data_IF_935727582798
#
_entry.id   IF_935727582798
#
_cell.length_a   1.000
_cell.length_b   1.000
_cell.length_c   1.000
_cell.angle_alpha   90.00
_cell.angle_beta   90.00
_cell.angle_gamma   90.00
#
_symmetry.space_group_name_H-M   'P 1'
#
loop_
_entity.id
_entity.type
_entity.pdbx_description
1 polymer ?
#
# COMPACT_ATOMS: atom_id res chain seq x y z
N UNK A 1 3.53 -35.25 -3.53
CA UNK A 1 2.47 -34.39 -3.70
C UNK A 1 2.82 -32.98 -3.42
N UNK A 2 3.01 -32.10 -4.60
CA UNK A 2 3.58 -30.92 -4.25
C UNK A 2 2.53 -29.80 -3.84
N UNK A 3 3.42 -29.42 -2.53
CA UNK A 3 2.74 -28.65 -1.45
C UNK A 3 2.42 -27.57 -2.04
N UNK A 4 1.17 -26.65 -2.02
CA UNK A 4 0.89 -25.58 -2.55
C UNK A 4 1.49 -24.54 -1.90
N UNK A 5 1.84 -23.17 -2.60
CA UNK A 5 2.40 -22.18 -2.33
C UNK A 5 2.13 -21.36 -1.13
N UNK A 6 0.13 -21.47 -1.03
CA UNK A 6 -0.50 -20.98 -0.27
C UNK A 6 -0.04 -21.83 1.41
N UNK A 7 0.53 -23.12 1.20
CA UNK A 7 0.40 -24.16 2.65
C UNK A 7 1.68 -23.29 3.03
N UNK A 8 2.49 -23.09 2.17
CA UNK A 8 4.29 -23.46 2.23
C UNK A 8 4.30 -22.44 3.33
N UNK A 9 3.78 -20.45 3.10
CA UNK A 9 3.71 -19.61 3.58
C UNK A 9 2.39 -19.45 4.95
N UNK A 10 1.18 -20.28 4.59
CA UNK A 10 0.76 -20.14 6.15
C UNK A 10 1.56 -20.80 7.41
N UNK A 11 2.44 -21.71 7.17
CA UNK A 11 3.71 -22.26 8.14
C UNK A 11 3.99 -21.02 9.33
N UNK A 12 4.12 -19.73 8.41
CA UNK A 12 4.69 -18.61 8.82
C UNK A 12 4.11 -18.46 10.25
N UNK A 13 4.99 -17.87 11.11
CA UNK A 13 4.26 -17.28 12.30
C UNK A 13 3.54 -16.03 12.18
N UNK A 14 3.89 -14.88 11.04
CA UNK A 14 3.55 -13.96 11.12
C UNK A 14 3.88 -13.47 9.75
N UNK A 15 2.97 -12.68 9.10
CA UNK A 15 2.65 -12.34 7.86
C UNK A 15 4.01 -11.41 7.67
N UNK A 16 4.81 -10.80 8.76
CA UNK A 16 5.74 -9.92 8.73
C UNK A 16 7.51 -10.74 8.43
N UNK A 17 7.42 -11.95 9.09
CA UNK A 17 8.46 -13.16 9.04
C UNK A 17 7.76 -13.65 7.47
N UNK A 18 7.04 -13.69 6.91
CA UNK A 18 6.89 -14.50 5.73
C UNK A 18 7.49 -13.34 4.71
N UNK A 19 7.19 -11.93 4.63
CA UNK A 19 7.63 -10.75 4.01
C UNK A 19 9.13 -10.98 3.75
N UNK A 20 9.95 -10.87 5.15
CA UNK A 20 11.09 -11.20 4.99
C UNK A 20 11.80 -12.14 4.64
N UNK A 21 11.61 -13.31 4.63
CA UNK A 21 11.94 -14.41 4.28
C UNK A 21 11.65 -14.60 2.39
N UNK A 22 10.87 -13.62 2.06
CA UNK A 22 10.95 -13.51 0.68
C UNK A 22 11.50 -12.64 -0.07
N UNK A 23 11.93 -11.49 1.11
CA UNK A 23 13.02 -10.45 0.20
C UNK A 23 14.28 -10.90 0.60
N UNK A 24 14.49 -11.58 1.28
CA UNK A 24 15.67 -12.60 1.54
C UNK A 24 16.15 -13.52 0.74
N UNK A 25 15.13 -14.41 0.60
CA UNK A 25 15.37 -15.08 -0.46
C UNK A 25 15.55 -15.51 -2.21
N UNK A 26 14.51 -14.16 -2.38
CA UNK A 26 14.23 -13.72 -4.00
C UNK A 26 14.64 -12.39 -4.09
N UNK A 27 16.03 -12.39 -4.65
CA UNK A 27 17.09 -11.02 -5.23
C UNK A 27 15.99 -10.88 -6.19
N UNK A 28 15.73 -9.51 -5.77
CA UNK A 28 15.04 -8.33 -6.83
C UNK A 28 13.28 -7.94 -6.04
N UNK A 29 13.23 -8.84 -5.03
CA UNK A 29 11.51 -8.64 -4.43
C UNK A 29 12.07 -7.70 -3.66
N UNK A 30 11.77 -6.28 -3.53
CA UNK A 30 12.21 -5.21 -2.09
C UNK A 30 10.85 -5.72 -1.27
N UNK A 31 10.43 -4.92 -0.04
CA UNK A 31 9.16 -5.03 0.64
C UNK A 31 8.20 -4.90 0.34
N UNK A 32 7.95 -3.94 -0.53
CA UNK A 32 6.70 -3.51 -1.36
C UNK A 32 6.15 -4.66 -2.04
N UNK A 33 7.11 -5.50 -3.32
CA UNK A 33 7.15 -6.83 -3.89
C UNK A 33 6.86 -7.96 -3.40
N UNK A 34 7.20 -8.21 -2.12
CA UNK A 34 7.01 -9.27 -1.29
C UNK A 34 5.99 -8.69 -0.45
N UNK A 35 5.31 -7.63 0.20
CA UNK A 35 4.06 -7.44 0.43
C UNK A 35 3.23 -7.60 -0.47
N UNK A 36 3.01 -7.31 -1.75
CA UNK A 36 2.14 -7.45 -2.66
C UNK A 36 1.87 -8.50 -3.05
N UNK A 37 2.56 -9.79 -3.11
CA UNK A 37 2.60 -11.17 -3.45
C UNK A 37 2.23 -12.03 -2.63
N UNK A 38 2.50 -11.78 -0.69
CA UNK A 38 1.96 -12.27 -0.06
C UNK A 38 0.26 -11.75 -0.01
N UNK A 39 0.03 -10.69 0.27
CA UNK A 39 -0.98 -10.28 -0.30
C UNK A 39 -2.40 -10.85 -1.53
N UNK A 40 -1.66 -10.55 -2.69
CA UNK A 40 -2.22 -11.66 -4.02
C UNK A 40 -2.51 -13.24 -3.61
N UNK A 41 -1.50 -13.61 -3.06
CA UNK A 41 -1.99 -15.33 -2.70
C UNK A 41 -2.97 -15.17 -1.23
N UNK A 42 -3.29 -14.31 -0.98
CA UNK A 42 -4.31 -14.30 0.59
C UNK A 42 -3.46 -14.44 1.62
N UNK A 43 -2.68 -14.54 1.75
CA UNK A 43 -1.43 -15.44 3.22
C UNK A 43 -1.76 -14.09 3.96
N UNK A 44 -1.68 -12.73 3.93
CA UNK A 44 -1.32 -11.95 4.19
C UNK A 44 -2.22 -10.24 3.83
N UNK A 45 -3.09 -10.01 4.43
CA UNK A 45 -4.75 -8.87 4.46
C UNK A 45 -4.41 -8.16 5.00
N UNK A 46 -3.52 -8.16 5.73
CA UNK A 46 -3.28 -7.17 6.93
C UNK A 46 -1.60 -6.35 6.91
N UNK A 47 -0.58 -6.61 5.22
CA UNK A 47 0.24 -6.08 5.08
C UNK A 47 -0.16 -4.73 4.23
N UNK A 48 0.28 -3.75 4.96
CA UNK A 48 0.39 -2.58 3.93
C UNK A 48 1.47 -2.45 2.92
N UNK A 49 0.89 -2.34 1.03
CA UNK A 49 1.85 -2.11 0.44
C UNK A 49 2.26 -0.75 0.11
N UNK A 50 3.00 -0.38 0.62
CA UNK A 50 3.56 1.23 0.61
C UNK A 50 4.20 1.43 -1.10
N UNK A 51 3.50 2.13 -1.92
CA UNK A 51 3.55 2.56 -2.95
C UNK A 51 3.52 4.05 -3.16
N UNK A 52 4.27 4.37 -4.63
CA UNK A 52 4.11 5.75 -4.52
C UNK A 52 2.62 6.45 -4.29
N UNK A 53 1.56 5.63 -4.37
CA UNK A 53 0.12 6.54 -4.33
C UNK A 53 0.35 6.59 -3.01
N UNK A 54 0.67 5.60 -1.79
CA UNK A 54 0.61 5.75 -0.69
C UNK A 54 0.96 6.53 0.09
N UNK A 55 2.12 7.13 -0.36
CA UNK A 55 3.92 7.85 -0.16
C UNK A 55 2.99 9.25 -0.55
N UNK A 56 2.73 9.46 -1.88
CA UNK A 56 1.29 10.91 -2.17
C UNK A 56 0.51 11.31 -1.48
N UNK A 57 -0.26 10.03 -0.85
CA UNK A 57 -1.06 10.58 0.14
C UNK A 57 -0.63 10.69 0.75
N UNK A 58 -0.01 10.12 2.15
CA UNK A 58 0.71 10.69 3.50
C UNK A 58 1.37 11.66 3.17
N UNK A 59 2.13 12.16 1.59
CA UNK A 59 2.86 13.82 1.80
C UNK A 59 1.95 14.82 1.54
N UNK A 60 0.58 14.75 0.38
CA UNK A 60 -0.38 15.63 0.03
C UNK A 60 -1.26 15.71 1.18
N UNK A 61 -2.19 14.52 1.72
CA UNK A 61 -3.47 14.55 2.92
C UNK A 61 -3.19 14.52 4.35
N UNK A 62 -1.88 13.21 4.80
CA UNK A 62 -1.78 13.62 5.83
C UNK A 62 -0.34 14.87 6.48
N UNK A 63 -0.04 15.30 5.43
CA UNK A 63 0.83 15.76 5.64
C UNK A 63 2.61 15.37 6.44
N UNK A 64 2.38 13.67 6.08
CA UNK A 64 3.66 12.98 6.62
C UNK A 64 4.76 12.84 5.57
N UNK A 65 5.69 13.41 6.03
CA UNK A 65 7.05 13.51 5.15
C UNK A 65 7.61 12.16 4.78
N UNK A 66 8.13 11.67 3.82
CA UNK A 66 8.60 10.56 3.70
C UNK A 66 9.62 10.56 2.83
N UNK A 67 10.86 10.57 3.97
CA UNK A 67 12.24 10.90 3.46
C UNK A 67 12.96 10.08 2.78
N UNK A 68 12.75 8.63 2.95
CA UNK A 68 13.30 7.20 2.81
C UNK A 68 12.68 6.15 2.47
N UNK A 69 12.34 4.90 1.88
CA UNK A 69 11.57 3.43 2.01
C UNK A 69 13.08 2.59 2.95
N UNK A 70 13.76 3.04 4.18
CA UNK A 70 14.09 2.03 4.63
C UNK A 70 13.29 1.42 5.11
N UNK A 71 13.60 -0.08 5.93
CA UNK A 71 12.77 -0.82 6.18
C UNK A 71 12.36 -0.25 7.29
N UNK A 72 13.02 0.26 8.58
CA UNK A 72 12.82 0.80 9.63
C UNK A 72 11.18 2.14 9.41
N UNK A 73 11.87 2.67 8.19
CA UNK A 73 10.29 3.59 7.67
C UNK A 73 9.19 3.02 7.26
N UNK A 74 9.32 1.81 6.32
CA UNK A 74 8.10 0.66 5.90
C UNK A 74 7.77 0.52 7.10
N UNK A 75 8.14 -0.10 7.99
CA UNK A 75 7.31 -0.44 9.02
C UNK A 75 6.74 0.61 9.78
N UNK A 76 7.52 1.55 9.84
CA UNK A 76 6.45 2.82 10.98
C UNK A 76 5.34 3.21 9.81
N UNK A 77 5.51 2.96 8.55
CA UNK A 77 4.33 3.99 7.79
C UNK A 77 3.26 2.61 8.07
N UNK A 78 3.76 1.45 7.91
CA UNK A 78 2.93 0.10 8.16
C UNK A 78 1.86 0.10 9.37
N UNK A 79 2.68 0.51 10.46
CA UNK A 79 2.07 0.77 11.61
C UNK A 79 0.90 2.06 11.51
N UNK A 80 1.35 2.82 10.79
CA UNK A 80 0.65 3.93 10.81
C UNK A 80 -0.58 3.66 9.82
N UNK A 81 -0.61 3.01 8.71
CA UNK A 81 -1.19 2.68 7.80
C UNK A 81 -2.89 1.75 8.31
N UNK A 82 -2.09 1.13 9.26
CA UNK A 82 -2.95 0.16 9.96
C UNK A 82 -3.82 0.95 11.22
N UNK A 83 -3.11 2.08 11.62
CA UNK A 83 -3.98 2.32 12.65
C UNK A 83 -4.96 3.52 11.96
N UNK A 84 -4.61 3.95 11.03
CA UNK A 84 -5.61 4.99 10.22
C UNK A 84 -6.69 3.61 9.33
N UNK A 85 -6.51 2.68 9.18
CA UNK A 85 -6.94 1.59 8.45
C UNK A 85 -8.38 1.31 8.91
N UNK A 86 -7.68 0.94 10.84
CA UNK A 86 -8.41 0.74 11.92
C UNK A 86 -9.46 1.87 12.52
N UNK A 87 -9.05 3.24 12.56
CA UNK A 87 -9.81 4.47 12.76
C UNK A 87 -11.11 4.23 11.27
N UNK A 88 -10.46 4.17 10.07
CA UNK A 88 -11.76 4.16 8.95
C UNK A 88 -12.77 3.33 9.43
N UNK A 89 -12.09 1.93 9.96
CA UNK A 89 -13.07 1.04 9.64
C UNK A 89 -13.07 0.35 8.53
N UNK A 90 -12.15 0.47 7.68
CA UNK A 90 -11.84 -0.20 6.47
C UNK A 90 -10.27 -1.35 6.05
N UNK A 91 -10.82 -2.16 5.62
CA UNK A 91 -9.85 -3.10 5.80
C UNK A 91 -8.43 -2.42 4.39
N UNK A 92 -7.39 -3.14 5.42
CA UNK A 92 -5.95 -2.97 4.21
C UNK A 92 -6.03 -2.84 3.03
N UNK A 93 -6.36 -3.68 2.38
CA UNK A 93 -6.68 -4.21 1.16
C UNK A 93 -7.72 -3.08 0.41
N UNK A 94 -8.62 -2.94 1.38
CA UNK A 94 -9.58 -1.89 0.38
C UNK A 94 -9.23 -0.33 0.62
N UNK A 95 -8.43 -0.14 1.84
CA UNK A 95 -7.78 1.56 1.97
C UNK A 95 -6.83 1.56 0.78
N UNK A 96 -6.17 0.58 0.54
CA UNK A 96 -5.06 0.77 -0.80
C UNK A 96 -5.91 1.03 -1.96
N UNK A 97 -6.44 0.29 -2.53
CA UNK A 97 -7.57 0.33 -3.57
C UNK A 97 -7.58 1.76 -3.66
N UNK A 98 -9.09 2.27 -2.62
CA UNK A 98 -9.02 3.68 -2.21
C UNK A 98 -8.16 4.49 -2.37
N UNK A 99 -7.35 4.63 -1.92
CA UNK A 99 -6.22 5.61 -2.33
C UNK A 99 -5.26 5.62 -3.27
N UNK A 100 -5.38 4.57 -4.39
CA UNK A 100 -4.76 4.09 -5.60
C UNK A 100 -5.74 4.67 -6.34
N UNK A 101 -6.69 4.54 -6.48
CA UNK A 101 -8.11 5.17 -7.25
C UNK A 101 -8.03 6.77 -7.23
N UNK A 102 -8.26 6.93 -6.34
CA UNK A 102 -8.31 8.68 -5.77
C UNK A 102 -6.72 9.35 -6.44
N UNK A 103 -5.66 8.76 -5.81
CA UNK A 103 -4.11 9.49 -6.60
C UNK A 103 -4.47 9.50 -8.26
N UNK A 104 -4.73 8.53 -8.73
CA UNK A 104 -5.27 8.45 -10.36
C UNK A 104 -6.31 9.42 -10.87
N UNK A 105 -7.26 9.95 -9.90
CA UNK A 105 -7.95 10.87 -10.14
C UNK A 105 -7.47 12.07 -9.76
N UNK A 106 -6.70 12.13 -9.04
CA UNK A 106 -6.12 13.70 -9.05
C UNK A 106 -4.64 13.84 -9.62
N UNK A 107 -4.28 12.90 -9.97
CA UNK A 107 -3.43 13.09 -11.38
C UNK A 107 -3.84 13.04 -12.43
N UNK A 108 -4.84 12.59 -13.01
CA UNK A 108 -5.79 12.78 -14.27
C UNK A 108 -6.09 14.41 -13.82
N UNK A 109 -6.96 14.80 -13.31
CA UNK A 109 -7.40 15.88 -13.21
C UNK A 109 -5.93 17.29 -12.83
N UNK A 110 -5.04 16.99 -12.36
CA UNK A 110 -4.30 17.87 -12.91
C UNK A 110 -3.28 17.85 -14.28
N UNK A 111 -3.44 16.57 -14.95
CA UNK A 111 -2.98 17.01 -16.51
C UNK A 111 -4.06 17.59 -16.85
N UNK A 112 -5.37 17.88 -17.00
CA UNK A 112 -6.56 18.18 -17.58
C UNK A 112 -5.81 19.74 -16.98
N UNK A 113 -5.85 20.60 -15.79
CA UNK A 113 -5.81 21.52 -15.74
C UNK A 113 -4.39 22.66 -15.54
N UNK A 114 -3.51 21.60 -16.55
CA UNK A 114 -2.08 21.96 -17.19
C UNK A 114 -2.74 21.93 -18.74
N UNK A 115 -3.36 21.61 -19.29
CA UNK A 115 -3.95 21.64 -20.37
C UNK A 115 -5.67 22.60 -20.00
N UNK A 116 -5.29 24.11 -19.62
CA UNK A 116 -6.50 24.52 -19.74
C UNK A 116 -8.22 24.64 -19.46
N UNK A 117 -8.49 23.50 -18.47
CA UNK A 117 -9.53 23.52 -18.72
C UNK A 117 -10.16 23.11 -16.96
N UNK A 118 -10.81 24.33 -16.67
CA UNK A 118 -11.08 24.44 -15.07
C UNK A 118 -12.66 23.63 -15.40
N UNK A 119 -12.65 22.32 -14.57
CA UNK A 119 -13.96 21.74 -14.11
C UNK A 119 -14.05 22.01 -12.85
N UNK A 120 -14.93 23.03 -12.76
CA UNK A 120 -16.02 23.38 -11.16
C UNK A 120 -16.37 21.58 -10.49
N UNK A 121 -16.00 21.60 -9.05
CA UNK A 121 -16.28 20.30 -8.80
C UNK A 121 -17.98 20.59 -8.27
N UNK A 122 -19.30 20.03 -8.61
CA UNK A 122 -20.30 20.54 -8.58
C UNK A 122 -20.76 19.83 -6.91
N UNK A 123 -19.63 20.21 -5.79
CA UNK A 123 -20.30 20.06 -4.65
C UNK A 123 -20.49 20.95 -3.74
N UNK A 124 -21.42 21.82 -4.75
CA UNK A 124 -22.32 23.30 -3.83
C UNK A 124 -23.69 22.84 -4.28
N UNK A 125 -24.54 22.26 -3.21
CA UNK A 125 -26.12 22.68 -3.56
C UNK A 125 -26.01 23.73 -3.01
#
# INVERSE_FOLDING_TARGET
MQESVVDFFAKFESARLAREFVSTNFPGLGYKQSSMFLRDIGVAHDLAVIDIHIVWFLENVESVKVASLSKKNYLLLEDYLKSFSDKIGVGMNALDQLIWASVREFRKMKRIKGCGMQYVLPLGG
#
